data_IF_409117099880
#
_entry.id   IF_409117099880
#
_cell.length_a   1.000
_cell.length_b   1.000
_cell.length_c   1.000
_cell.angle_alpha   90.00
_cell.angle_beta   90.00
_cell.angle_gamma   90.00
#
_symmetry.space_group_name_H-M   'P 1'
#
loop_
_entity.id
_entity.type
_entity.pdbx_description
1 polymer ?
#
# COMPACT_ATOMS: atom_id res chain seq x y z
N UNK A 1 1.86 -12.70 -5.34
CA UNK A 1 0.83 -11.40 -5.93
C UNK A 1 1.53 -10.26 -5.22
N UNK A 2 1.86 -9.52 -6.61
CA UNK A 2 2.75 -8.42 -6.40
C UNK A 2 2.90 -7.31 -5.52
N UNK A 3 3.64 -6.23 -4.89
CA UNK A 3 3.26 -5.17 -4.29
C UNK A 3 2.56 -4.38 -4.90
N UNK A 4 2.75 -4.35 -6.28
CA UNK A 4 1.56 -3.57 -7.19
C UNK A 4 0.12 -3.83 -7.12
N UNK A 5 -0.08 -5.90 -7.09
CA UNK A 5 -0.97 -5.81 -7.07
C UNK A 5 -1.87 -5.92 -5.48
N UNK A 6 -1.52 -5.73 -4.48
CA UNK A 6 -1.67 -5.22 -3.08
C UNK A 6 -2.51 -3.78 -3.25
N UNK A 7 -1.66 -3.22 -3.78
CA UNK A 7 -2.20 -1.21 -3.80
C UNK A 7 -3.44 -1.26 -4.65
N UNK A 8 -3.34 -1.73 -5.73
CA UNK A 8 -4.16 -2.03 -7.07
C UNK A 8 -5.91 -2.75 -6.15
N UNK A 9 -5.38 -3.77 -5.36
CA UNK A 9 -7.08 -4.32 -4.95
C UNK A 9 -7.44 -3.51 -3.60
N UNK A 10 -6.63 -2.56 -2.79
CA UNK A 10 -6.68 -1.65 -2.47
C UNK A 10 -7.91 -1.16 -2.68
N UNK A 11 -6.84 -0.42 -3.66
CA UNK A 11 -7.86 1.00 -4.10
C UNK A 11 -9.26 0.31 -5.08
N UNK A 12 -8.95 -0.77 -5.33
CA UNK A 12 -10.55 -1.36 -6.33
C UNK A 12 -11.53 -1.75 -4.90
N UNK A 13 -11.32 -2.02 -3.98
CA UNK A 13 -12.07 -2.33 -2.45
C UNK A 13 -12.36 -1.03 -1.74
N UNK A 14 -11.89 -0.26 -1.81
CA UNK A 14 -11.47 0.84 -0.74
C UNK A 14 -12.05 2.19 -1.57
N UNK A 15 -11.80 2.25 -3.21
CA UNK A 15 -11.64 3.08 -3.54
C UNK A 15 -10.71 4.46 -3.36
N UNK A 16 -9.70 4.18 -2.39
CA UNK A 16 -8.77 5.20 -2.16
C UNK A 16 -7.38 4.65 -2.12
N UNK A 17 -6.67 5.58 -2.53
CA UNK A 17 -5.69 5.45 -3.57
C UNK A 17 -4.37 5.38 -1.70
N UNK A 18 -3.15 4.70 -1.93
CA UNK A 18 -2.52 4.62 -0.86
C UNK A 18 -1.75 6.08 -0.32
N UNK A 19 -1.78 7.03 -0.82
CA UNK A 19 -1.52 8.88 -0.38
C UNK A 19 -2.44 8.97 0.24
N UNK A 20 -3.92 8.90 0.01
CA UNK A 20 -4.93 9.13 1.39
C UNK A 20 -4.63 8.97 2.67
N UNK A 21 -4.62 7.05 2.85
CA UNK A 21 -4.52 6.50 4.00
C UNK A 21 -2.99 6.85 4.78
N UNK A 22 -2.05 7.41 3.62
CA UNK A 22 -0.63 8.28 4.65
C UNK A 22 -1.15 9.84 4.74
N UNK A 23 -1.76 10.21 4.10
CA UNK A 23 -2.34 11.51 4.56
C UNK A 23 -3.12 11.79 6.06
N UNK A 24 -4.27 10.61 6.17
CA UNK A 24 -4.96 10.00 7.14
C UNK A 24 -4.18 9.94 8.41
N UNK A 25 -3.11 9.27 8.10
CA UNK A 25 -1.97 8.73 8.97
C UNK A 25 -1.60 9.94 9.94
N UNK A 26 -1.46 10.53 8.97
CA UNK A 26 -0.56 12.01 9.46
C UNK A 26 -1.69 12.80 10.37
N UNK A 27 -2.12 13.03 9.93
CA UNK A 27 -3.98 13.98 11.09
C UNK A 27 -4.13 13.15 11.62
N UNK A 28 -4.54 11.65 12.19
CA UNK A 28 -4.69 10.69 13.54
C UNK A 28 -3.39 10.90 14.09
N UNK A 29 -2.00 11.14 13.81
CA UNK A 29 -0.70 10.86 14.61
C UNK A 29 0.03 9.47 14.60
N UNK A 30 -0.69 8.56 13.80
CA UNK A 30 -0.46 7.30 14.16
C UNK A 30 1.21 7.30 13.27
N UNK A 31 1.87 6.62 14.00
CA UNK A 31 3.37 6.27 13.41
C UNK A 31 3.78 5.08 13.53
N UNK A 32 3.00 4.03 14.81
CA UNK A 32 3.65 2.59 15.39
C UNK A 32 2.54 2.26 14.24
N UNK A 33 3.48 0.57 13.84
CA UNK A 33 3.19 -0.49 13.28
C UNK A 33 1.42 -1.10 13.37
N UNK A 34 1.56 -1.02 15.00
CA UNK A 34 0.80 -1.86 15.42
C UNK A 34 -0.52 -1.08 15.50
N UNK A 35 -0.68 0.18 15.41
CA UNK A 35 -1.17 1.39 15.51
C UNK A 35 -2.20 1.48 14.34
N UNK A 36 -1.22 1.49 13.30
CA UNK A 36 -1.71 1.66 11.95
C UNK A 36 -2.60 0.05 11.15
N UNK A 37 -1.99 -0.77 12.43
CA UNK A 37 -2.40 -2.02 11.15
C UNK A 37 -4.07 -2.26 12.19
N UNK A 38 -3.88 -1.74 13.31
CA UNK A 38 -5.11 -1.94 14.01
C UNK A 38 -6.49 -1.00 13.32
N UNK A 39 -5.84 -0.08 13.30
CA UNK A 39 -6.79 1.14 12.21
C UNK A 39 -7.41 0.79 10.85
N UNK A 40 -6.46 0.10 10.24
CA UNK A 40 -6.53 -0.25 8.68
C UNK A 40 -7.06 -1.34 8.79
N UNK A 41 -7.40 -2.08 9.30
CA UNK A 41 -8.05 -3.38 10.00
C UNK A 41 -9.75 -3.07 10.55
N UNK A 42 -9.68 -1.91 11.32
CA UNK A 42 -10.61 -1.65 12.05
C UNK A 42 -11.43 -0.72 11.09
N UNK A 43 -11.20 0.78 10.57
CA UNK A 43 -11.22 1.20 10.29
C UNK A 43 -11.92 1.16 8.73
N UNK A 44 -10.45 0.90 7.87
CA UNK A 44 -11.06 1.13 6.34
C UNK A 44 -11.09 -0.77 5.92
N UNK A 45 -11.09 -1.65 6.98
CA UNK A 45 -11.76 -3.10 6.95
C UNK A 45 -10.84 -3.54 5.94
N UNK A 46 -9.47 -3.37 5.54
CA UNK A 46 -8.53 -4.13 5.36
C UNK A 46 -7.70 -5.30 5.75
N UNK A 47 -7.40 -6.41 5.41
CA UNK A 47 -7.32 -7.77 5.39
C UNK A 47 -5.52 -7.20 5.71
N UNK A 48 -4.62 -8.52 6.70
CA UNK A 48 -3.45 -8.20 7.19
C UNK A 48 -2.69 -8.13 6.36
N UNK A 49 -2.30 -8.51 5.29
CA UNK A 49 -2.03 -8.55 3.52
C UNK A 49 -1.98 -6.60 3.26
N UNK A 50 -3.17 -6.76 3.16
CA UNK A 50 -3.02 -5.25 2.50
C UNK A 50 -3.38 -4.58 3.46
N UNK A 51 -3.40 -4.52 4.51
CA UNK A 51 -2.63 -3.09 6.07
C UNK A 51 -1.36 -2.97 5.54
N UNK A 52 -0.71 -4.44 5.87
CA UNK A 52 0.62 -4.41 5.87
C UNK A 52 1.23 -3.69 4.72
N UNK A 53 0.47 -3.75 3.62
CA UNK A 53 1.44 -2.85 1.92
C UNK A 53 0.77 -1.35 2.16
N UNK A 54 0.03 -0.89 2.85
CA UNK A 54 -0.50 0.05 3.55
C UNK A 54 0.52 0.80 4.41
N UNK A 55 1.02 -0.10 5.28
CA UNK A 55 1.45 0.47 6.11
C UNK A 55 3.38 0.65 5.60
N UNK A 56 3.45 0.09 5.12
CA UNK A 56 5.00 -0.24 4.21
C UNK A 56 4.83 1.54 3.35
N UNK A 57 3.60 2.05 2.53
CA UNK A 57 3.57 3.22 2.08
C UNK A 57 3.18 4.56 2.97
N UNK A 58 3.14 4.36 4.20
CA UNK A 58 2.81 5.09 5.45
C UNK A 58 4.40 5.33 5.64
N UNK A 59 5.20 4.19 6.12
CA UNK A 59 6.27 4.65 6.57
C UNK A 59 7.82 4.96 5.84
N UNK A 60 7.65 4.19 4.19
CA UNK A 60 8.42 4.07 3.26
C UNK A 60 7.47 4.87 1.91
N UNK A 61 7.42 5.86 1.80
CA UNK A 61 6.40 6.04 0.89
C UNK A 61 7.08 6.09 -0.64
N UNK A 62 8.77 6.41 -0.48
CA UNK A 62 9.66 6.47 -1.71
C UNK A 62 10.15 4.69 -2.05
N UNK A 63 10.24 3.82 -0.71
CA UNK A 63 10.12 2.41 -1.42
C UNK A 63 9.19 1.78 -2.20
N UNK A 64 7.84 2.39 -1.09
CA UNK A 64 6.89 1.87 -1.73
C UNK A 64 6.23 2.14 -3.44
N UNK A 65 6.51 3.38 -4.03
CA UNK A 65 6.94 3.37 -4.93
C UNK A 65 7.62 3.12 -5.96
N UNK A 66 8.99 2.72 -5.82
CA UNK A 66 10.08 1.90 -6.29
C UNK A 66 9.17 0.99 -6.31
N UNK A 67 9.23 0.04 -5.46
CA UNK A 67 8.52 -1.13 -5.61
C UNK A 67 7.07 -1.67 -6.57
N UNK A 68 6.16 -0.56 -6.66
CA UNK A 68 5.20 -0.61 -7.61
C UNK A 68 5.84 -0.38 -8.87
N UNK A 69 6.67 0.49 -9.17
CA UNK A 69 7.73 0.65 -10.48
C UNK A 69 8.53 -0.34 -10.85
N UNK A 70 9.23 -1.11 -10.19
CA UNK A 70 9.46 -1.99 -10.63
C UNK A 70 8.60 -3.50 -10.87
N UNK A 71 7.35 -3.52 -10.15
CA UNK A 71 6.37 -4.29 -10.39
C UNK A 71 6.25 -4.61 -11.99
N UNK A 72 5.65 -3.18 -11.87
CA UNK A 72 5.55 -2.44 -13.50
C UNK A 72 6.30 -2.97 -14.66
N UNK A 73 8.10 -2.67 -14.18
CA UNK A 73 8.16 -3.29 -14.92
C UNK A 73 8.40 -4.47 -15.58
N UNK A 74 8.42 -5.54 -14.33
CA UNK A 74 8.36 -6.71 -14.49
C UNK A 74 7.37 -7.88 -15.67
N UNK A 75 6.12 -6.61 -15.42
CA UNK A 75 5.20 -7.28 -16.35
C UNK A 75 4.97 -7.06 -17.91
N UNK A 76 6.04 -6.23 -18.33
CA UNK A 76 6.68 -6.39 -19.58
C UNK A 76 7.75 -7.48 -20.16
N UNK A 77 6.81 -8.37 -21.13
CA UNK A 77 7.33 -9.26 -21.68
C UNK A 77 8.98 -8.62 -21.75
N UNK A 78 9.90 -9.16 -21.36
CA UNK A 78 11.46 -9.29 -22.05
C UNK A 78 11.02 -9.84 -23.19
N UNK A 79 10.86 -8.57 -24.13
CA UNK A 79 11.19 -8.83 -25.88
C UNK A 79 12.81 -9.50 -25.66
N UNK A 80 12.66 -11.00 -25.57
CA UNK A 80 14.24 -11.02 -26.12
C UNK A 80 14.21 -10.64 -27.39
N UNK A 81 14.96 -9.84 -27.98
CA UNK A 81 15.65 -9.73 -29.15
C UNK A 81 16.98 -10.74 -29.37
#
# INVERSE_FOLDING_TARGET
MTYKAYIDNIKAKTGKDPEYFLALAKVKGLAKHGELLAWLKTDCGLGHGHANAIILYIQNPELAKEKIREDARKKEPRSNG
#
